data_IF_889551457902
#
_entry.id   IF_889551457902
#
_cell.length_a   1.000
_cell.length_b   1.000
_cell.length_c   1.000
_cell.angle_alpha   90.00
_cell.angle_beta   90.00
_cell.angle_gamma   90.00
#
_symmetry.space_group_name_H-M   'P 1'
#
loop_
_entity.id
_entity.type
_entity.pdbx_description
1 polymer ?
#
# COMPACT_ATOMS: atom_id res chain seq x y z
N UNK A 1 0.29 4.86 -19.89
CA UNK A 1 0.92 5.53 -19.33
C UNK A 1 1.73 4.73 -18.16
N UNK A 2 2.82 4.87 -17.49
CA UNK A 2 3.57 3.71 -16.34
C UNK A 2 3.98 4.96 -15.55
N UNK A 3 3.35 5.18 -14.19
CA UNK A 3 3.13 6.08 -13.51
C UNK A 3 4.15 5.77 -12.73
N UNK A 4 4.88 6.37 -11.71
CA UNK A 4 6.17 6.30 -10.73
C UNK A 4 5.41 6.36 -9.63
N UNK A 5 4.72 6.50 -9.16
CA UNK A 5 3.82 6.34 -8.24
C UNK A 5 2.09 5.79 -8.28
N UNK A 6 2.18 5.00 -7.70
CA UNK A 6 0.31 4.36 -7.87
C UNK A 6 -0.61 4.73 -6.49
N UNK A 7 -1.48 4.92 -6.59
CA UNK A 7 -2.69 4.78 -5.00
C UNK A 7 -3.56 3.61 -5.23
N UNK A 8 -3.76 2.98 -4.68
CA UNK A 8 -4.93 1.69 -4.49
C UNK A 8 -4.93 1.78 -3.46
N UNK A 9 -6.36 1.47 -3.21
CA UNK A 9 -7.64 0.97 -2.17
C UNK A 9 -9.11 0.36 -2.92
N UNK A 10 -10.04 0.60 -2.63
CA UNK A 10 -11.37 -0.04 -2.65
C UNK A 10 -11.38 -1.63 -2.96
N UNK A 11 -10.97 -1.59 -4.09
CA UNK A 11 -11.11 -2.99 -4.77
C UNK A 11 -10.13 -3.57 -3.88
N UNK A 12 -8.77 -3.13 -3.49
CA UNK A 12 -7.90 -3.99 -3.44
C UNK A 12 -8.06 -4.83 -1.74
N UNK A 13 -9.66 -4.99 -1.06
CA UNK A 13 -10.02 -5.27 -0.22
C UNK A 13 -11.57 -5.79 -0.55
N UNK A 14 -11.84 -5.94 -1.77
CA UNK A 14 -13.26 -5.60 -2.18
C UNK A 14 -14.70 -4.57 -1.42
N UNK A 15 -13.80 -3.75 -0.05
CA UNK A 15 -14.61 -2.97 0.92
C UNK A 15 -14.98 -3.41 2.24
N UNK A 16 -14.33 -4.61 1.95
CA UNK A 16 -14.51 -5.40 3.37
C UNK A 16 -13.80 -5.04 4.61
N UNK A 17 -12.61 -4.67 5.19
CA UNK A 17 -11.57 -3.84 5.67
C UNK A 17 -10.90 -2.50 5.50
N UNK A 18 -10.39 -1.29 5.51
CA UNK A 18 -10.00 -0.36 5.52
C UNK A 18 -8.46 -1.54 5.05
N UNK A 19 -7.69 -0.69 3.80
CA UNK A 19 -6.45 -0.86 3.28
C UNK A 19 -6.50 0.11 2.42
N UNK A 20 -5.46 0.82 2.09
CA UNK A 20 -5.13 1.45 1.24
C UNK A 20 -3.10 0.75 0.67
N UNK A 21 -2.54 1.37 -0.32
CA UNK A 21 -1.24 1.03 -0.64
C UNK A 21 -0.83 2.10 -1.44
N UNK A 22 0.03 2.30 -1.67
CA UNK A 22 1.10 3.34 -2.60
C UNK A 22 2.73 2.47 -3.52
N UNK A 23 2.37 2.22 -4.77
CA UNK A 23 3.36 1.60 -5.30
C UNK A 23 3.94 2.71 -5.69
N UNK A 24 5.21 2.27 -5.62
CA UNK A 24 6.25 3.39 -6.09
C UNK A 24 7.56 2.58 -6.97
N UNK A 25 7.58 3.26 -7.94
CA UNK A 25 8.98 2.49 -9.18
C UNK A 25 10.56 2.66 -7.84
N UNK A 26 11.71 1.46 -8.15
CA UNK A 26 12.52 2.04 -7.32
C UNK A 26 13.82 3.10 -7.68
N UNK A 27 13.67 3.86 -8.55
CA UNK A 27 13.88 5.04 -8.82
C UNK A 27 13.68 6.03 -7.27
N UNK A 28 12.34 6.51 -6.90
CA UNK A 28 11.38 6.94 -5.93
C UNK A 28 12.33 6.38 -5.02
N UNK A 29 12.54 5.10 -4.72
CA UNK A 29 12.31 4.26 -3.20
C UNK A 29 14.09 4.29 -2.84
N UNK A 30 14.87 4.12 -3.67
CA UNK A 30 16.63 4.35 -3.24
C UNK A 30 16.61 5.26 -3.02
N UNK A 31 16.67 6.75 -3.39
CA UNK A 31 16.75 7.71 -2.42
C UNK A 31 16.81 7.76 -0.53
N UNK A 32 15.27 6.97 -0.66
CA UNK A 32 15.21 6.34 1.06
C UNK A 32 15.82 5.42 1.35
N UNK A 33 16.99 5.85 2.87
CA UNK A 33 17.08 5.00 3.41
C UNK A 33 16.39 4.75 4.18
N UNK A 34 15.54 5.15 5.11
CA UNK A 34 15.09 5.30 6.08
C UNK A 34 13.24 5.57 6.14
N UNK A 35 12.12 5.15 5.57
CA UNK A 35 10.95 5.66 5.50
C UNK A 35 10.52 6.50 7.01
N UNK A 36 10.66 7.17 7.36
CA UNK A 36 9.93 7.99 8.36
C UNK A 36 8.48 8.57 8.49
N UNK A 37 7.83 7.29 7.96
CA UNK A 37 6.18 7.60 8.20
C UNK A 37 5.74 6.78 8.21
N UNK A 38 4.42 6.50 9.17
CA UNK A 38 3.94 5.29 9.66
C UNK A 38 2.27 5.71 9.72
N UNK A 39 1.20 4.66 9.39
CA UNK A 39 0.12 4.62 10.57
C UNK A 39 -0.22 3.76 11.27
N UNK A 40 -1.13 4.31 12.27
CA UNK A 40 -1.10 3.56 13.25
C UNK A 40 -1.57 1.91 13.16
N UNK A 41 -2.42 1.96 12.06
CA UNK A 41 -3.13 0.95 11.35
C UNK A 41 -2.45 0.40 10.13
N UNK A 42 -0.82 0.66 9.74
CA UNK A 42 -0.33 0.76 8.57
C UNK A 42 0.05 -1.03 8.63
N UNK A 43 0.02 -1.63 7.31
CA UNK A 43 0.41 -2.99 7.48
C UNK A 43 -0.27 -3.81 8.43
N UNK A 44 -1.88 -3.52 8.74
CA UNK A 44 -2.18 -4.55 9.49
C UNK A 44 -3.21 -6.06 9.14
N UNK A 45 -2.73 -6.92 9.78
CA UNK A 45 -2.37 -8.38 9.22
C UNK A 45 -3.94 -8.36 8.80
N UNK A 46 -5.28 -8.07 9.48
CA UNK A 46 -6.63 -8.46 9.28
C UNK A 46 -6.87 -7.96 7.33
N UNK A 47 -6.61 -6.88 7.35
CA UNK A 47 -6.20 -6.02 6.02
C UNK A 47 -5.53 -6.70 4.99
N UNK A 48 -4.61 -6.93 5.16
CA UNK A 48 -3.16 -7.37 4.44
C UNK A 48 -4.11 -9.20 4.14
N UNK A 49 -4.71 -9.73 5.35
CA UNK A 49 -5.22 -11.26 4.45
C UNK A 49 -6.58 -11.28 4.06
N UNK A 50 -7.29 -9.98 4.01
CA UNK A 50 -8.62 -9.71 2.91
C UNK A 50 -8.70 -9.55 2.02
N UNK A 51 -6.88 -8.36 1.61
CA UNK A 51 -6.81 -8.20 0.22
C UNK A 51 -6.22 -9.23 -0.60
N UNK A 52 -5.52 -10.53 -0.12
CA UNK A 52 -4.72 -11.19 -0.99
C UNK A 52 -5.67 -12.53 -0.69
N UNK A 53 -6.65 -12.76 -0.52
CA UNK A 53 -7.82 -13.74 -0.20
C UNK A 53 -8.46 -13.20 -1.16
N UNK A 54 -9.03 -13.78 -2.47
CA UNK A 54 -10.15 -14.25 -3.19
C UNK A 54 -10.91 -14.24 -3.20
#
# INVERSE_FOLDING_TARGET
>A
VQPDIMTMTKGITSGYVPLGAVGVTDAVMEPIEVFNHLHTYGNHPVSCAAGLHR
#
